data_IF_581039886674
#
_entry.id   IF_581039886674
#
_cell.length_a   1.000
_cell.length_b   1.000
_cell.length_c   1.000
_cell.angle_alpha   90.00
_cell.angle_beta   90.00
_cell.angle_gamma   90.00
#
_symmetry.space_group_name_H-M   'P 1'
#
loop_
_entity.id
_entity.type
_entity.pdbx_description
1 polymer ?
#
# COMPACT_ATOMS: atom_id res chain seq x y z
N UNK A 1 -2.91 13.87 -3.53
CA UNK A 1 -3.89 12.61 -3.74
C UNK A 1 -3.17 11.01 -2.74
N UNK A 2 -2.67 10.89 -1.90
CA UNK A 2 -2.27 9.99 -1.02
C UNK A 2 -1.76 8.66 -1.83
N UNK A 3 -0.53 8.52 -2.28
CA UNK A 3 -0.74 7.29 -3.20
C UNK A 3 1.32 6.67 -2.79
N UNK A 4 1.03 5.60 -3.65
CA UNK A 4 2.12 4.75 -4.06
C UNK A 4 2.22 4.23 -5.28
N UNK A 5 2.96 4.83 -6.36
CA UNK A 5 2.84 4.22 -7.46
C UNK A 5 4.81 4.43 -8.06
N UNK A 6 4.67 3.27 -9.41
CA UNK A 6 5.42 3.24 -10.16
C UNK A 6 7.09 2.77 -9.44
N UNK A 7 7.91 2.97 -9.60
CA UNK A 7 8.91 2.71 -8.54
C UNK A 7 9.70 3.36 -7.44
N UNK A 8 8.93 2.98 -6.14
CA UNK A 8 7.47 3.41 -6.04
C UNK A 8 8.16 5.36 -5.35
N UNK A 9 7.18 6.05 -6.17
CA UNK A 9 7.04 7.19 -5.44
C UNK A 9 5.43 7.34 -4.65
N UNK A 10 6.20 8.19 -3.46
CA UNK A 10 5.21 8.31 -2.38
C UNK A 10 4.38 9.25 -2.86
N UNK A 11 3.35 10.13 -2.66
CA UNK A 11 2.51 11.01 -1.99
C UNK A 11 1.71 10.76 -0.86
N UNK A 12 2.08 11.29 0.56
CA UNK A 12 1.85 11.40 1.83
C UNK A 12 0.74 11.77 2.20
N UNK A 13 0.26 11.51 3.66
CA UNK A 13 -1.04 12.28 3.50
C UNK A 13 -0.98 13.61 3.76
N UNK A 14 0.02 14.58 4.25
CA UNK A 14 -0.11 15.48 3.91
C UNK A 14 0.11 16.58 2.73
N UNK A 15 0.24 15.43 1.80
CA UNK A 15 0.38 15.52 0.09
C UNK A 15 2.07 16.07 -0.27
N UNK A 16 2.74 15.69 1.15
CA UNK A 16 4.47 15.83 0.19
C UNK A 16 4.92 14.16 -0.89
N UNK A 17 6.00 14.85 -1.31
CA UNK A 17 6.40 13.69 -1.99
C UNK A 17 7.50 13.39 -2.09
N UNK A 18 7.88 12.27 -1.79
CA UNK A 18 9.12 11.27 -1.66
C UNK A 18 9.17 9.83 -2.83
N UNK A 19 10.45 9.69 -2.34
CA UNK A 19 11.13 8.36 -2.99
C UNK A 19 10.81 7.04 -1.86
N UNK A 20 10.95 6.00 -1.46
CA UNK A 20 10.88 5.08 -1.02
C UNK A 20 11.43 3.28 -1.98
N UNK A 21 12.80 3.44 -2.42
CA UNK A 21 13.12 2.57 -2.85
C UNK A 21 13.18 1.10 -2.16
N UNK A 22 14.06 1.28 -0.90
CA UNK A 22 14.37 -0.10 -0.38
C UNK A 22 14.74 -0.66 -1.22
N UNK A 23 14.65 -2.27 -0.57
CA UNK A 23 15.45 -3.19 -1.19
C UNK A 23 14.50 -4.89 -1.61
N UNK A 24 14.82 -5.17 -2.51
CA UNK A 24 14.43 -6.25 -3.63
C UNK A 24 14.16 -7.59 -2.63
N UNK A 25 13.05 -8.10 -2.39
CA UNK A 25 13.04 -9.03 -1.46
C UNK A 25 12.78 -9.13 -0.29
N UNK A 26 12.78 -7.41 0.39
CA UNK A 26 11.98 -6.92 1.81
C UNK A 26 10.35 -7.02 1.71
N UNK A 27 10.35 -6.82 3.30
CA UNK A 27 8.69 -6.07 3.26
C UNK A 27 8.68 -5.09 4.21
N UNK A 28 8.35 -4.35 3.83
CA UNK A 28 7.94 -2.87 4.54
C UNK A 28 6.74 -2.88 5.24
N UNK A 29 6.48 -2.08 6.63
CA UNK A 29 5.65 -2.20 7.07
C UNK A 29 5.51 -0.14 6.54
N UNK A 30 4.20 0.21 5.71
CA UNK A 30 3.71 1.10 4.97
C UNK A 30 2.83 1.65 5.83
N UNK A 31 2.18 1.15 6.99
CA UNK A 31 1.27 1.61 7.74
C UNK A 31 0.86 0.49 8.93
N UNK A 32 1.15 1.65 10.04
CA UNK A 32 0.60 0.62 11.27
C UNK A 32 -0.16 1.38 12.36
N UNK A 33 -1.48 1.02 12.94
CA UNK A 33 -2.07 1.74 13.90
C UNK A 33 -2.58 0.69 14.64
N UNK A 34 -3.64 1.10 16.09
CA UNK A 34 -4.26 -0.09 16.53
C UNK A 34 -4.90 -1.57 16.10
N UNK A 35 -5.50 -1.16 14.91
CA UNK A 35 -6.07 -1.91 14.34
C UNK A 35 -6.02 -2.09 12.70
N UNK A 36 -5.33 -1.27 12.72
CA UNK A 36 -4.77 -1.40 10.92
C UNK A 36 -3.53 -1.69 10.50
N UNK A 37 -2.69 -2.44 10.74
CA UNK A 37 -1.60 -2.77 9.95
C UNK A 37 -1.76 -3.25 8.24
N UNK A 38 -0.66 -2.70 7.52
CA UNK A 38 -0.43 -2.68 5.94
C UNK A 38 1.34 -2.80 5.86
N UNK A 39 1.62 -4.46 4.85
CA UNK A 39 3.13 -4.59 4.73
C UNK A 39 3.31 -4.51 3.20
N UNK A 40 3.73 -4.09 2.46
CA UNK A 40 4.39 -4.37 1.10
C UNK A 40 5.81 -5.04 0.71
N UNK A 41 5.42 -5.93 -0.03
CA UNK A 41 6.81 -6.67 -0.68
C UNK A 41 7.26 -6.15 -1.72
N UNK A 42 8.55 -6.36 -1.74
CA UNK A 42 9.09 -5.42 -2.81
C UNK A 42 10.18 -6.59 -3.38
N UNK A 43 10.08 -6.12 -5.31
CA UNK A 43 10.56 -6.32 -5.99
C UNK A 43 11.55 -5.84 -6.49
N UNK A 44 12.73 -6.31 -7.45
CA UNK A 44 13.71 -5.21 -7.90
C UNK A 44 13.60 -6.00 -9.59
N UNK A 45 14.77 -5.54 -10.27
CA UNK A 45 15.37 -5.68 -11.67
C UNK A 45 15.42 -6.50 -11.92
N UNK A 46 15.36 -7.74 -12.70
CA UNK A 46 15.04 -8.77 -13.09
C UNK A 46 16.57 -9.33 -14.10
N UNK A 47 16.50 -8.31 -14.65
CA UNK A 47 17.66 -8.42 -16.06
C UNK A 47 19.15 -7.84 -15.96
N UNK A 48 19.20 -7.04 -15.25
CA UNK A 48 20.51 -6.25 -15.08
C UNK A 48 20.92 -5.98 -13.66
N UNK A 49 21.77 -6.30 -13.07
CA UNK A 49 22.12 -6.46 -11.76
C UNK A 49 22.47 -4.68 -11.61
N UNK A 50 23.51 -4.58 -12.65
CA UNK A 50 23.89 -2.96 -12.23
C UNK A 50 22.99 -1.88 -12.25
N UNK A 51 21.43 -2.24 -12.46
CA UNK A 51 21.09 -1.34 -12.17
C UNK A 51 19.83 -1.30 -11.30
N UNK A 52 19.36 -0.31 -10.62
CA UNK A 52 18.54 -0.45 -8.73
C UNK A 52 17.66 -0.02 -9.25
N UNK A 53 16.10 -0.36 -9.04
CA UNK A 53 14.84 -0.42 -8.97
C UNK A 53 14.22 -1.27 -8.04
N UNK A 54 13.22 -1.05 -7.63
CA UNK A 54 12.07 -1.93 -7.18
C UNK A 54 10.78 -0.98 -6.93
N UNK A 55 9.43 -2.06 -7.13
CA UNK A 55 8.44 -2.20 -7.39
C UNK A 55 7.67 -2.99 -6.20
N UNK A 56 6.62 -2.42 -5.92
CA UNK A 56 5.44 -2.91 -4.61
C UNK A 56 4.65 -4.45 -5.66
N UNK A 57 4.82 -5.37 -5.18
CA UNK A 57 4.15 -6.63 -6.22
C UNK A 57 3.15 -7.10 -5.44
N UNK A 58 3.24 -7.00 -3.96
CA UNK A 58 2.61 -7.44 -3.34
C UNK A 58 2.02 -6.58 -1.61
N UNK A 59 0.63 -6.40 -1.37
CA UNK A 59 0.33 -5.47 -0.20
C UNK A 59 -0.35 -6.82 0.52
N UNK A 60 0.03 -6.83 2.57
CA UNK A 60 -1.39 -7.05 3.24
C UNK A 60 -1.79 -6.27 4.01
N UNK A 61 -3.10 -6.29 4.28
CA UNK A 61 -3.71 -5.31 4.93
C UNK A 61 -4.40 -6.25 6.19
N UNK A 62 -3.70 -6.06 7.00
CA UNK A 62 -4.21 -6.55 7.87
C UNK A 62 -5.31 -5.54 9.13
N UNK A 63 -6.72 -5.97 8.79
CA UNK A 63 -8.07 -5.33 9.83
C UNK A 63 -7.97 -6.41 11.34
N UNK A 64 -7.66 -5.93 12.36
CA UNK A 64 -7.32 -6.95 13.33
C UNK A 64 -8.89 -6.90 14.62
N UNK A 65 -9.43 -7.42 14.96
CA UNK A 65 -8.87 -9.01 14.89
C UNK A 65 -9.84 -9.88 13.39
N UNK A 66 -10.41 -9.39 12.63
CA UNK A 66 -11.17 -9.69 11.62
C UNK A 66 -10.66 -10.29 9.97
N UNK A 67 -9.96 -9.52 9.64
CA UNK A 67 -9.44 -9.96 8.56
C UNK A 67 -7.77 -9.52 7.53
N UNK A 68 -7.15 -10.58 7.42
CA UNK A 68 -6.33 -10.59 6.82
C UNK A 68 -6.72 -10.51 4.84
N UNK A 69 -5.99 -8.97 4.54
CA UNK A 69 -6.75 -9.28 3.33
C UNK A 69 -5.10 -9.27 2.28
N UNK A 70 -5.04 -9.95 1.25
CA UNK A 70 -3.60 -9.75 0.43
C UNK A 70 -3.88 -9.24 -0.92
N UNK A 71 -3.25 -8.49 -1.94
CA UNK A 71 -3.63 -8.58 -3.26
C UNK A 71 -1.88 -8.60 -3.59
N UNK A 72 -1.94 -9.34 -4.50
CA UNK A 72 -0.61 -9.59 -5.05
C UNK A 72 -0.74 -9.73 -6.68
N UNK A 73 0.32 -8.92 -7.31
CA UNK A 73 0.35 -8.74 -8.99
C UNK A 73 1.24 -9.51 -9.46
N UNK A 74 1.73 -11.01 -8.56
CA UNK A 74 2.28 -11.82 -8.70
C UNK A 74 1.24 -12.66 -9.81
N UNK A 75 1.92 -12.75 -10.57
CA UNK A 75 1.72 -14.33 -12.22
C UNK A 75 1.41 -15.73 -11.29
N UNK A 76 0.82 -16.36 -11.74
CA UNK A 76 1.13 -18.37 -11.61
C UNK A 76 1.74 -18.33 -12.07
N UNK A 77 2.97 -19.48 -11.71
CA UNK A 77 3.87 -19.81 -12.49
C UNK A 77 3.36 -20.41 -14.21
N UNK A 78 3.80 -20.24 -15.00
CA UNK A 78 3.64 -20.24 -16.25
C UNK A 78 2.72 -19.53 -17.11
N UNK A 79 2.08 -18.82 -16.57
CA UNK A 79 1.29 -17.25 -16.96
C UNK A 79 1.82 -16.49 -17.17
N UNK A 80 1.54 -15.78 -18.64
CA UNK A 80 2.07 -14.46 -19.38
C UNK A 80 1.68 -13.46 -18.18
N UNK A 81 2.82 -12.69 -17.81
CA UNK A 81 2.34 -11.37 -17.07
C UNK A 81 0.89 -10.75 -17.76
N UNK A 82 1.21 -10.67 -19.30
CA UNK A 82 0.20 -10.33 -19.83
C UNK A 82 -1.36 -11.11 -19.71
N UNK A 83 -1.39 -11.92 -19.51
CA UNK A 83 -2.43 -12.66 -18.83
C UNK A 83 -2.92 -12.42 -16.87
N UNK A 84 -2.11 -11.95 -16.37
CA UNK A 84 -2.17 -12.01 -14.93
C UNK A 84 -3.19 -10.58 -14.80
N UNK A 85 -4.04 -11.23 -13.79
CA UNK A 85 -5.19 -10.05 -13.31
C UNK A 85 -4.86 -9.74 -11.85
N UNK A 86 -3.60 -10.26 -11.37
CA UNK A 86 -3.33 -10.04 -9.72
C UNK A 86 -4.12 -11.54 -9.40
N UNK A 87 -4.10 -11.50 -7.87
CA UNK A 87 -4.79 -12.27 -6.55
C UNK A 87 -5.26 -11.60 -5.80
N UNK A 88 -6.64 -11.35 -4.93
CA UNK A 88 -7.06 -11.45 -3.82
C UNK A 88 -7.28 -11.94 -2.98
N UNK A 89 -7.09 -12.30 -2.21
CA UNK A 89 -7.22 -13.63 -0.97
C UNK A 89 -8.09 -12.56 0.15
N UNK A 90 -8.71 -13.31 1.29
CA UNK A 90 -9.54 -12.43 2.17
C UNK A 90 -9.20 -14.23 3.37
N UNK A 91 -8.16 -13.86 4.23
CA UNK A 91 -8.12 -15.00 5.52
C UNK A 91 -7.70 -16.12 4.55
N UNK A 92 -6.91 -16.34 3.14
CA UNK A 92 -6.42 -16.85 3.08
C UNK A 92 -7.31 -17.58 2.14
N UNK A 93 -8.46 -17.23 1.51
CA UNK A 93 -9.40 -17.46 0.78
C UNK A 93 -9.10 -16.88 -0.45
N UNK A 94 -9.18 -17.35 -1.55
CA UNK A 94 -8.77 -16.48 -2.59
C UNK A 94 -10.01 -16.16 -3.72
N UNK A 95 -10.74 -15.09 -3.89
CA UNK A 95 -11.92 -14.52 -4.19
C UNK A 95 -11.70 -14.73 -6.15
N UNK A 96 -12.55 -15.23 -6.24
CA UNK A 96 -12.51 -15.25 -7.98
C UNK A 96 -12.46 -13.64 -8.78
N UNK A 97 -11.76 -14.23 -9.72
CA UNK A 97 -11.98 -13.14 -10.63
C UNK A 97 -13.20 -13.26 -11.82
N UNK A 98 -14.09 -11.88 -11.83
CA UNK A 98 -15.15 -12.64 -13.34
C UNK A 98 -14.66 -11.10 -14.48
N UNK A 99 -15.29 -11.33 -15.44
CA UNK A 99 -14.56 -10.45 -16.56
C UNK A 99 -15.21 -9.28 -16.30
N UNK A 100 -16.14 -8.79 -15.56
CA UNK A 100 -16.73 -7.62 -15.26
C UNK A 100 -16.31 -6.52 -13.84
N UNK A 101 -17.13 -7.31 -12.81
CA UNK A 101 -16.47 -7.22 -11.54
C UNK A 101 -17.29 -8.48 -10.67
N UNK A 102 -16.60 -8.47 -9.93
CA UNK A 102 -17.32 -9.45 -8.49
C UNK A 102 -16.60 -8.35 -6.94
N UNK A 103 -18.05 -8.31 -6.30
CA UNK A 103 -17.72 -7.32 -4.97
C UNK A 103 -18.29 -8.28 -4.26
N UNK A 104 -17.92 -8.28 -3.09
CA UNK A 104 -18.11 -9.06 -2.19
C UNK A 104 -18.04 -8.10 -0.64
N UNK A 105 -18.68 -8.26 0.43
CA UNK A 105 -18.95 -7.71 1.52
C UNK A 105 -19.14 -8.70 2.62
N UNK A 106 -18.92 -8.15 4.06
CA UNK A 106 -18.42 -8.60 4.93
C UNK A 106 -18.37 -7.82 6.24
N UNK A 107 -19.38 -8.08 7.27
CA UNK A 107 -19.24 -7.21 8.54
C UNK A 107 -18.21 -5.69 8.38
N UNK A 108 -18.58 -4.94 7.57
CA UNK A 108 -17.86 -3.61 7.35
C UNK A 108 -17.18 -3.35 5.90
N UNK A 109 -16.21 -4.59 6.02
CA UNK A 109 -15.52 -4.84 4.79
C UNK A 109 -16.24 -5.06 3.76
N UNK A 110 -15.73 -3.93 2.62
CA UNK A 110 -16.38 -4.21 1.33
C UNK A 110 -14.86 -4.39 0.19
N UNK A 111 -15.18 -5.30 -0.63
CA UNK A 111 -14.12 -5.67 -1.85
C UNK A 111 -14.91 -5.61 -2.61
N UNK A 112 -14.42 -4.74 -3.66
CA UNK A 112 -14.51 -4.69 -5.10
C UNK A 112 -13.60 -5.23 -5.92
N UNK A 113 -13.54 -6.02 -6.74
CA UNK A 113 -12.46 -6.90 -7.74
C UNK A 113 -13.18 -6.94 -9.05
N UNK A 114 -12.45 -5.49 -10.01
CA UNK A 114 -12.13 -5.38 -11.67
C UNK A 114 -11.55 -6.26 -12.24
N UNK A 115 -11.17 -5.90 -13.71
CA UNK A 115 -10.34 -6.91 -14.51
C UNK A 115 -8.98 -6.60 -13.53
N UNK A 116 -8.16 -5.05 -13.63
CA UNK A 116 -6.64 -4.92 -13.06
C UNK A 116 -6.81 -3.73 -11.97
N UNK A 117 -7.89 -3.83 -11.08
CA UNK A 117 -8.09 -2.96 -10.10
C UNK A 117 -8.82 -3.50 -8.97
N UNK A 118 -8.66 -2.96 -8.07
CA UNK A 118 -9.21 -3.47 -6.14
C UNK A 118 -9.62 -2.55 -5.52
N UNK A 119 -10.89 -2.36 -5.15
CA UNK A 119 -11.32 -1.29 -4.35
C UNK A 119 -11.73 -2.12 -2.94
N UNK A 120 -10.86 -1.65 -1.95
CA UNK A 120 -10.87 -2.11 -0.19
C UNK A 120 -11.65 -0.76 0.59
N UNK A 121 -12.84 -1.30 1.15
CA UNK A 121 -13.23 -0.34 2.16
C UNK A 121 -13.42 -1.14 3.40
N UNK A 122 -13.23 -0.43 4.59
CA UNK A 122 -13.25 -0.78 5.79
C UNK A 122 -14.25 0.35 6.08
N UNK A 123 -15.18 -0.18 6.46
CA UNK A 123 -16.05 1.19 7.16
C UNK A 123 -15.62 2.09 8.00
N UNK A 124 -15.60 3.16 7.92
CA UNK A 124 -15.08 4.20 8.76
C UNK A 124 -13.63 4.14 8.92
N UNK A 125 -12.66 3.05 8.43
CA UNK A 125 -11.50 3.30 8.74
C UNK A 125 -10.84 2.96 7.68
N UNK A 126 -10.77 2.95 6.39
CA UNK A 126 -10.13 3.12 5.03
C UNK A 126 -10.88 2.69 3.76
N UNK A 127 -10.59 3.28 2.85
CA UNK A 127 -10.91 3.51 1.62
C UNK A 127 -9.53 3.12 0.39
N UNK A 128 -9.53 2.51 0.26
CA UNK A 128 -8.26 2.35 -0.89
C UNK A 128 -8.75 1.54 -2.26
N UNK A 129 -7.58 1.85 -3.51
CA UNK A 129 -8.04 1.46 -4.37
C UNK A 129 -6.67 0.94 -4.97
N UNK A 130 -6.24 -0.46 -5.19
CA UNK A 130 -5.26 -0.86 -5.96
C UNK A 130 -5.22 -1.34 -7.17
N UNK A 131 -4.12 -0.85 -8.04
CA UNK A 131 -3.84 -1.17 -9.61
C UNK A 131 -3.08 -2.53 -9.75
N UNK A 132 -3.14 -3.13 -10.66
CA UNK A 132 -2.14 -4.25 -11.30
C UNK A 132 -1.53 -3.81 -12.43
N UNK A 133 -0.53 -2.72 -12.43
CA UNK A 133 0.28 -2.70 -13.54
C UNK A 133 0.99 -3.27 -14.50
N UNK A 134 0.47 -3.69 -15.31
CA UNK A 134 1.52 -4.75 -16.23
C UNK A 134 2.74 -4.18 -16.73
N UNK A 135 3.78 -4.72 -15.97
CA UNK A 135 5.36 -4.46 -16.72
C UNK A 135 5.40 -5.10 -18.24
N UNK A 136 4.55 -5.07 -18.57
CA UNK A 136 4.90 -5.76 -20.20
C UNK A 136 5.96 -4.98 -21.43
N UNK A 137 5.84 -3.68 -20.44
CA UNK A 137 6.46 -2.65 -21.41
C UNK A 137 7.91 -2.58 -20.97
N UNK A 138 8.49 -3.32 -20.07
CA UNK A 138 9.45 -3.55 -19.23
C UNK A 138 10.26 -5.10 -18.81
N UNK A 139 10.08 -5.51 -20.01
CA UNK A 139 10.88 -7.16 -20.07
C UNK A 139 11.94 -6.81 -20.51
N UNK A 140 12.65 -5.40 -20.86
CA UNK A 140 13.43 -5.53 -20.76
C UNK A 140 14.68 -6.05 -19.35
N UNK A 141 16.21 -5.58 -19.90
CA UNK A 141 17.10 -5.75 -18.50
C UNK A 141 16.79 -4.97 -17.24
N UNK A 142 16.10 -3.34 -17.37
CA UNK A 142 16.16 -2.45 -16.60
C UNK A 142 14.85 -2.74 -16.20
N UNK A 143 14.12 -3.42 -15.74
CA UNK A 143 12.55 -3.70 -15.79
C UNK A 143 12.54 -4.81 -14.36
N UNK A 144 11.21 -4.33 -13.92
CA UNK A 144 10.54 -5.48 -13.08
C UNK A 144 9.95 -6.93 -13.30
N UNK A 145 10.58 -7.05 -14.90
CA UNK A 145 9.88 -8.55 -15.38
C UNK A 145 8.96 -8.92 -15.02
N UNK A 146 7.82 -8.65 -14.18
CA UNK A 146 6.63 -8.84 -13.32
C UNK A 146 5.70 -7.55 -13.47
N UNK A 147 4.52 -7.94 -13.41
CA UNK A 147 3.22 -6.94 -12.71
C UNK A 147 3.57 -6.48 -11.39
N UNK A 148 3.46 -5.29 -11.13
CA UNK A 148 3.24 -4.40 -9.68
C UNK A 148 2.03 -3.82 -9.59
N UNK A 149 1.85 -3.02 -8.34
CA UNK A 149 1.07 -2.48 -7.05
C UNK A 149 1.45 -0.89 -7.47
N UNK A 150 -0.01 -0.07 -7.98
CA UNK A 150 -0.22 1.02 -7.66
C UNK A 150 -1.05 0.95 -6.77
N UNK A 151 -0.86 1.80 -5.19
CA UNK A 151 -1.72 2.01 -4.77
C UNK A 151 -2.41 3.20 -4.37
N UNK A 152 -3.84 3.86 -4.06
CA UNK A 152 -4.37 5.14 -3.78
C UNK A 152 -5.13 4.64 -2.52
N UNK A 153 -4.80 5.81 -1.46
CA UNK A 153 -5.46 5.85 -0.18
C UNK A 153 -6.56 7.10 -0.69
N UNK A 154 -7.78 6.93 -0.57
CA UNK A 154 -8.91 8.13 -0.72
C UNK A 154 -9.29 8.48 1.00
N UNK A 155 -9.46 7.60 1.23
CA UNK A 155 -10.22 7.99 3.04
C UNK A 155 -9.36 6.73 4.28
N UNK A 156 -9.10 7.85 5.23
CA UNK A 156 -8.13 6.90 6.02
C UNK A 156 -8.33 7.56 7.68
N UNK A 157 -8.46 6.57 8.54
CA UNK A 157 -9.01 7.56 10.00
C UNK A 157 -7.66 6.93 10.75
N UNK A 158 -6.59 7.69 11.14
CA UNK A 158 -5.55 7.51 11.75
C UNK A 158 -5.58 7.68 13.28
N UNK A 159 -4.82 6.97 14.28
CA UNK A 159 -4.82 7.84 15.61
C UNK A 159 -3.24 8.58 15.61
N UNK A 160 -3.51 9.12 16.80
CA UNK A 160 -1.86 10.11 16.59
C UNK A 160 -0.14 8.98 16.92
N UNK A 161 -0.59 7.84 17.00
CA UNK A 161 -0.16 6.30 17.07
C UNK A 161 0.20 6.25 15.84
N UNK A 162 -0.18 6.37 15.18
CA UNK A 162 -0.31 5.41 13.71
C UNK A 162 1.46 6.15 13.32
N UNK A 163 2.22 5.06 12.73
CA UNK A 163 3.43 4.80 11.98
C UNK A 163 3.52 3.95 10.70
N UNK A 164 4.70 3.80 10.81
CA UNK A 164 5.12 3.03 8.73
C UNK A 164 5.28 4.15 8.22
N UNK A 165 6.29 3.53 6.86
CA UNK A 165 6.85 4.24 5.80
C UNK A 165 5.67 5.98 5.89
N UNK A 166 4.75 5.25 5.54
CA UNK A 166 3.50 6.45 4.94
C UNK A 166 2.88 6.57 5.88
N UNK A 167 2.24 5.60 7.32
CA UNK A 167 1.76 6.31 8.14
C UNK A 167 1.86 7.01 8.93
N UNK A 168 3.16 8.00 9.14
CA UNK A 168 3.40 9.02 10.28
C UNK A 168 2.95 9.92 9.93
N UNK A 169 2.73 10.30 8.61
CA UNK A 169 2.21 11.32 7.55
C UNK A 169 0.80 11.54 7.88
N UNK A 170 -0.10 10.82 7.98
CA UNK A 170 -1.17 11.07 8.60
C UNK A 170 -1.68 11.92 9.91
N UNK A 171 -0.51 11.76 10.80
CA UNK A 171 -0.80 12.44 12.43
C UNK A 171 -0.86 14.07 11.66
N UNK A 172 -1.90 14.61 12.40
CA UNK A 172 -1.86 15.83 12.90
C UNK A 172 -0.79 17.03 12.73
N UNK A 173 -0.20 16.27 14.23
CA UNK A 173 1.19 16.86 14.66
C UNK A 173 2.21 16.74 13.70
N UNK A 174 2.37 16.20 11.77
CA UNK A 174 3.34 15.55 11.13
C UNK A 174 3.80 16.68 10.85
N UNK A 175 4.27 17.91 10.82
CA UNK A 175 5.20 18.58 10.22
C UNK A 175 5.72 18.97 9.56
N UNK A 176 6.82 18.09 9.15
CA UNK A 176 7.50 17.98 7.78
C UNK A 176 6.71 18.62 6.71
N UNK A 177 7.14 19.94 5.90
CA UNK A 177 6.55 20.31 4.74
C UNK A 177 7.22 19.87 3.60
N UNK A 178 8.66 20.15 3.65
CA UNK A 178 9.78 19.86 2.71
C UNK A 178 10.67 18.93 2.98
N UNK A 179 11.18 18.53 1.97
CA UNK A 179 12.72 17.47 1.91
C UNK A 179 13.89 18.23 1.42
N UNK A 180 14.73 17.52 3.06
CA UNK A 180 16.54 17.91 2.10
C UNK A 180 16.36 16.99 1.06
N UNK A 181 16.32 17.62 -0.19
CA UNK A 181 17.02 16.98 -1.45
C UNK A 181 17.69 16.13 -1.23
N UNK A 182 18.53 15.55 -0.91
CA UNK A 182 19.82 14.32 -0.39
C UNK A 182 19.59 13.42 0.08
N UNK A 183 18.37 13.47 0.57
CA UNK A 183 18.28 12.23 1.45
C UNK A 183 17.75 10.62 0.09
N UNK A 184 17.94 9.45 0.69
CA UNK A 184 17.56 8.14 0.29
C UNK A 184 15.58 7.87 0.67
N UNK A 185 15.31 7.09 0.16
CA UNK A 185 14.31 5.91 0.70
C UNK A 185 13.41 7.06 1.93
N UNK A 186 13.06 8.33 1.86
CA UNK A 186 12.47 8.93 2.62
C UNK A 186 13.28 9.49 3.31
N UNK A 187 14.41 9.78 3.74
CA UNK A 187 14.94 10.61 4.59
C UNK A 187 14.89 12.02 4.39
N UNK A 188 14.77 12.17 5.73
CA UNK A 188 14.04 13.83 6.04
C UNK A 188 13.05 14.02 5.81
N UNK A 189 11.78 12.46 5.86
CA UNK A 189 10.51 12.58 6.24
C UNK A 189 10.13 11.64 6.58
N UNK A 190 10.85 10.74 6.65
CA UNK A 190 10.29 9.18 7.42
C UNK A 190 11.02 9.34 8.81
N UNK A 191 10.39 8.78 10.19
CA UNK A 191 10.92 8.58 11.53
C UNK A 191 12.03 7.14 11.34
N UNK A 192 13.80 7.41 11.38
CA UNK A 192 14.50 6.52 11.39
C UNK A 192 14.93 6.13 10.10
N UNK A 193 15.12 4.82 9.95
CA UNK A 193 15.92 4.58 8.57
C UNK A 193 14.67 3.27 7.77
N UNK A 194 15.34 3.06 6.28
CA UNK A 194 14.96 2.27 6.06
C UNK A 194 13.98 0.64 6.85
N UNK A 195 15.59 0.24 6.87
CA UNK A 195 15.31 -1.05 7.73
C UNK A 195 14.89 -0.96 9.07
N UNK A 196 14.21 0.55 9.54
CA UNK A 196 13.57 -0.06 10.82
C UNK A 196 12.02 -0.25 10.93
N UNK A 197 11.74 -0.34 9.23
CA UNK A 197 10.39 -0.56 9.02
C UNK A 197 10.12 -1.79 8.36
N UNK A 198 11.72 -2.61 8.50
CA UNK A 198 11.13 -4.08 7.92
C UNK A 198 10.44 -5.06 8.87
N UNK A 199 9.60 -6.27 8.43
CA UNK A 199 8.75 -7.11 8.93
C UNK A 199 9.84 -8.35 8.47
N UNK A 200 9.80 -9.21 9.20
CA UNK A 200 9.82 -10.86 8.90
C UNK A 200 9.07 -11.58 7.57
N UNK A 201 7.32 -11.04 7.74
CA UNK A 201 6.58 -11.69 6.99
C UNK A 201 5.42 -10.36 6.49
N UNK A 202 4.67 -10.98 5.13
CA UNK A 202 3.52 -10.34 4.66
C UNK A 202 1.93 -9.96 6.05
N UNK A 203 2.13 -10.92 6.82
CA UNK A 203 1.52 -10.91 8.20
C UNK A 203 1.46 -10.64 9.76
N UNK A 204 3.47 -10.05 9.42
CA UNK A 204 4.16 -9.80 10.52
C UNK A 204 4.25 -7.89 10.96
N UNK A 205 4.07 -8.06 12.37
CA UNK A 205 4.14 -6.66 12.62
C UNK A 205 5.73 -6.61 13.73
N UNK A 206 6.80 -6.94 13.39
CA UNK A 206 8.06 -6.86 14.43
C UNK A 206 8.84 -5.92 13.91
N UNK A 207 8.23 -4.92 13.08
CA UNK A 207 9.01 -3.74 12.76
C UNK A 207 9.73 -3.08 14.04
N UNK A 208 10.41 -2.16 14.01
CA UNK A 208 10.94 -1.32 15.49
C UNK A 208 10.02 -0.43 15.22
N UNK A 209 9.15 0.05 15.01
CA UNK A 209 8.42 1.45 14.72
C UNK A 209 6.47 0.72 15.09
N UNK A 210 7.05 -0.33 15.16
CA UNK A 210 5.56 -1.36 15.00
C UNK A 210 4.84 -1.50 16.40
N UNK A 211 4.61 -1.19 17.69
CA UNK A 211 4.67 -0.86 19.26
C UNK A 211 3.17 -1.42 18.87
N UNK A 212 2.17 -0.24 18.13
CA UNK A 212 0.76 -0.19 18.88
C UNK A 212 -0.48 -1.18 18.49
N UNK A 213 0.06 -2.06 17.07
CA UNK A 213 -0.65 -2.81 16.53
C UNK A 213 -1.05 -4.02 17.54
N UNK A 214 -2.48 -4.04 17.51
CA UNK A 214 -2.71 -5.17 19.10
C UNK A 214 -2.68 -6.13 18.15
N UNK A 215 -3.13 -6.48 16.88
CA UNK A 215 -2.67 -8.17 16.32
C UNK A 215 -1.00 -8.57 16.34
N UNK A 216 -0.36 -7.88 17.24
CA UNK A 216 0.83 -8.53 17.16
C UNK A 216 1.93 -9.46 17.71
N UNK A 217 1.34 -9.92 18.49
CA UNK A 217 1.19 -10.54 19.46
C UNK A 217 0.29 -11.98 19.22
N UNK A 218 -0.03 -12.23 18.24
CA UNK A 218 -1.40 -13.18 17.49
C UNK A 218 -2.54 -12.69 17.31
N UNK A 219 -3.14 -13.59 16.49
CA UNK A 219 -4.50 -13.09 15.85
C UNK A 219 -5.48 -14.10 17.08
N UNK A 220 -5.48 -13.43 18.75
CA UNK A 220 -6.61 -14.47 19.20
C UNK A 220 -7.64 -14.82 18.96
N UNK A 221 -8.44 -15.48 18.31
CA UNK A 221 -10.34 -15.42 18.11
C UNK A 221 -10.53 -14.93 19.35
N UNK A 222 -10.27 -14.66 20.45
CA UNK A 222 -11.33 -14.53 21.59
C UNK A 222 -11.46 -13.31 21.90
N UNK A 223 -10.95 -12.22 21.45
CA UNK A 223 -11.35 -10.87 21.34
C UNK A 223 -12.44 -10.46 20.08
N UNK A 224 -12.91 -10.95 18.92
CA UNK A 224 -13.33 -10.79 18.20
C UNK A 224 -14.57 -10.28 18.23
N UNK A 225 -15.15 -11.14 19.19
CA UNK A 225 -16.78 -10.87 19.16
C UNK A 225 -17.73 -9.90 20.14
N UNK A 226 -16.71 -8.69 20.87
CA UNK A 226 -17.28 -8.35 22.20
C UNK A 226 -16.20 -6.58 21.67
N UNK A 227 -15.54 -6.12 20.54
CA UNK A 227 -15.05 -4.42 20.45
C UNK A 227 -14.95 -4.64 19.07
N UNK A 228 -16.06 -4.78 18.42
CA UNK A 228 -16.01 -4.47 16.55
C UNK A 228 -17.07 -2.71 17.08
N UNK A 229 -17.31 -2.79 17.84
CA UNK A 229 -18.62 -1.31 18.01
C UNK A 229 -17.67 -0.09 18.69
N UNK A 230 -16.34 -0.12 19.10
CA UNK A 230 -15.94 0.67 19.90
C UNK A 230 -15.13 1.97 18.89
N UNK A 231 -14.61 1.73 17.70
CA UNK A 231 -13.99 2.95 17.34
C UNK A 231 -15.33 2.60 15.79
N UNK A 232 -16.55 3.41 15.97
CA UNK A 232 -17.55 3.17 14.71
C UNK A 232 -17.85 4.73 15.22
N UNK A 233 -17.45 6.02 15.79
CA UNK A 233 -17.86 6.97 16.15
C UNK A 233 -17.47 8.37 15.38
N UNK A 234 -16.62 8.36 14.79
CA UNK A 234 -15.56 9.20 14.25
C UNK A 234 -16.07 9.12 12.54
N UNK A 235 -16.42 10.21 11.89
CA UNK A 235 -16.47 10.24 10.52
C UNK A 235 -15.15 10.15 9.91
N UNK A 236 -15.21 9.54 8.90
CA UNK A 236 -13.61 9.10 8.34
C UNK A 236 -13.17 10.39 7.44
N UNK A 237 -11.53 10.63 8.33
CA UNK A 237 -10.65 12.08 7.48
C UNK A 237 -10.79 11.21 5.72
N UNK A 238 -11.38 12.18 4.84
CA UNK A 238 -10.75 12.22 3.40
C UNK A 238 -9.51 13.15 3.10
N UNK A 239 -9.01 11.98 2.67
CA UNK A 239 -7.47 13.15 1.76
C UNK A 239 -7.42 13.27 0.76
N UNK A 240 -8.53 13.73 0.18
CA UNK A 240 -8.45 14.63 -0.71
C UNK A 240 -8.12 15.56 -0.57
N UNK A 241 -6.43 15.47 -1.12
CA UNK A 241 -5.48 16.89 -1.33
C UNK A 241 -6.53 17.77 -1.83
N UNK A 242 -5.79 19.04 -0.52
CA UNK A 242 -6.46 20.07 -1.18
C UNK A 242 -6.16 20.61 -3.01
N UNK A 243 -7.15 20.12 -3.73
CA UNK A 243 -6.96 20.88 -5.10
C UNK A 243 -7.50 22.40 -5.05
N UNK A 244 -5.81 22.38 -5.12
CA UNK A 244 -5.47 24.23 -4.77
C UNK A 244 -5.05 24.29 -6.17
N UNK A 245 -5.98 24.85 -7.09
CA UNK A 245 -5.87 25.86 -8.05
C UNK A 245 -4.99 25.09 -9.17
N UNK A 246 -6.00 25.15 -10.52
CA UNK A 246 -5.62 25.26 -11.79
C UNK A 246 -4.42 25.02 -11.99
N UNK A 247 -4.25 24.08 -12.94
CA UNK A 247 -3.26 23.36 -14.03
C UNK A 247 -4.15 22.78 -15.02
N UNK A 248 -4.66 23.54 -15.66
CA UNK A 248 -4.98 23.11 -17.31
C UNK A 248 -3.64 21.62 -17.92
N UNK A 249 -4.79 21.14 -17.96
CA UNK A 249 -3.90 19.83 -18.93
C UNK A 249 -3.55 20.57 -20.40
N UNK A 250 -2.36 20.98 -20.23
CA UNK A 250 -1.83 20.86 -21.47
C UNK A 250 -1.01 19.53 -21.86
N UNK A 251 -1.69 18.90 -22.46
CA UNK A 251 -1.87 18.13 -23.88
C UNK A 251 -0.48 18.78 -25.01
N UNK A 252 0.68 18.38 -24.53
CA UNK A 252 1.39 18.36 -25.51
C UNK A 252 3.27 18.55 -24.92
N UNK A 253 3.80 17.32 -25.03
CA UNK A 253 5.53 17.22 -25.09
C UNK A 253 6.35 15.75 -24.82
N UNK A 254 6.67 15.46 -26.24
CA UNK A 254 7.83 15.31 -26.14
C UNK A 254 7.96 14.21 -27.42
N UNK A 255 7.48 14.95 -28.75
CA UNK A 255 8.34 14.48 -30.01
C UNK A 255 9.36 15.71 -29.87
N UNK A 256 10.79 15.00 -30.23
CA UNK A 256 11.91 15.83 -30.56
C UNK A 256 12.62 14.13 -30.92
N UNK A 257 12.92 14.37 -32.45
CA UNK A 257 14.63 13.24 -33.11
C UNK A 257 14.82 12.14 -32.84
#
# INVERSE_FOLDING_TARGET
>A
EVSIRSDPHFVAGNGLKFDFMGAPGSIYTVYTDRRLHMNMHMIGVRGNSERKGTWMDEISIMFFPYYNITVSATSPPGTPYTAAHGTVTVNGKTMKSQKLSTMTRWHGLTIQRRKTRVFITIQNLLKLELEVVRAAFWESEDGPGNNYLNLKISALNATQAVHGVMGQTFRETFDVTELPVKGKDGEGVIEGKAEDYIVSGMFAADCKLCTVFDGRNGWNSKVAEEDATKEISEEMHSWTGMAGADSESDEDDLAWE
#
